data_IF_830341544645
#
_entry.id   IF_830341544645
#
_cell.length_a   1.000
_cell.length_b   1.000
_cell.length_c   1.000
_cell.angle_alpha   90.00
_cell.angle_beta   90.00
_cell.angle_gamma   90.00
#
_symmetry.space_group_name_H-M   'P 1'
#
loop_
_entity.id
_entity.type
_entity.pdbx_description
1 polymer ?
#
# COMPACT_ATOMS: atom_id res chain seq x y z
N UNK A 1 8.87 18.70 -25.27
CA UNK A 1 10.28 17.95 -24.72
C UNK A 1 10.66 18.24 -23.22
N UNK A 2 9.57 18.19 -22.08
CA UNK A 2 9.39 19.00 -20.99
C UNK A 2 10.59 18.27 -19.90
N UNK A 3 11.34 18.36 -19.42
CA UNK A 3 12.16 18.31 -18.64
C UNK A 3 12.14 18.84 -16.97
N UNK A 4 11.23 18.19 -16.24
CA UNK A 4 10.11 17.73 -15.19
C UNK A 4 11.69 17.56 -14.51
N UNK A 5 12.31 18.57 -14.00
CA UNK A 5 13.44 18.70 -12.34
C UNK A 5 12.51 17.92 -11.43
N UNK A 6 12.82 16.24 -11.66
CA UNK A 6 11.54 15.64 -10.92
C UNK A 6 12.28 15.41 -9.07
N UNK A 7 11.72 15.93 -8.34
CA UNK A 7 11.71 15.68 -6.71
C UNK A 7 11.70 14.65 -6.50
N UNK A 8 12.97 13.42 -6.24
CA UNK A 8 13.12 12.27 -5.53
C UNK A 8 11.36 11.80 -5.15
N UNK A 9 10.91 11.05 -5.36
CA UNK A 9 10.12 10.11 -4.78
C UNK A 9 9.87 9.89 -3.58
N UNK A 10 9.45 10.01 -2.59
CA UNK A 10 9.37 10.23 -0.72
C UNK A 10 8.19 9.32 -0.44
N UNK A 11 9.04 7.74 0.58
CA UNK A 11 8.14 7.37 1.19
C UNK A 11 7.21 8.29 2.16
N UNK A 12 5.99 8.10 2.32
CA UNK A 12 5.02 9.13 3.17
C UNK A 12 3.52 8.63 2.98
N UNK A 13 2.88 8.97 4.22
CA UNK A 13 1.85 8.34 4.65
C UNK A 13 0.70 8.53 3.19
N UNK A 14 0.29 7.70 3.09
CA UNK A 14 -0.80 7.69 1.43
C UNK A 14 0.02 7.44 0.36
N UNK A 15 1.32 7.94 0.42
CA UNK A 15 2.36 7.12 -0.85
C UNK A 15 1.68 5.97 -1.46
N UNK A 16 1.81 6.44 -2.74
CA UNK A 16 1.47 5.25 -3.72
C UNK A 16 2.15 4.79 -5.05
N UNK A 17 2.63 3.00 -4.95
CA UNK A 17 3.36 2.70 -6.26
C UNK A 17 2.85 1.62 -6.72
N UNK A 18 3.38 1.11 -7.80
CA UNK A 18 3.00 -0.22 -8.43
C UNK A 18 4.36 -0.98 -7.79
N UNK A 19 4.33 -2.34 -7.65
CA UNK A 19 5.47 -3.41 -7.23
C UNK A 19 4.67 -4.47 -7.81
N UNK A 20 5.92 -5.35 -8.58
CA UNK A 20 5.61 -6.57 -9.28
C UNK A 20 5.15 -7.17 -7.87
N UNK A 21 4.37 -8.07 -7.61
CA UNK A 21 3.68 -9.10 -6.88
C UNK A 21 3.02 -10.64 -7.73
N UNK A 22 3.69 -11.64 -7.19
CA UNK A 22 3.13 -13.09 -7.74
C UNK A 22 4.12 -13.29 -8.94
N UNK A 23 3.87 -15.04 -9.44
CA UNK A 23 4.38 -15.22 -10.63
C UNK A 23 3.51 -14.21 -11.88
N UNK A 24 3.91 -13.91 -12.61
CA UNK A 24 3.81 -13.61 -14.07
C UNK A 24 3.55 -12.35 -14.58
N UNK A 25 4.64 -11.29 -13.46
CA UNK A 25 4.69 -9.79 -14.06
C UNK A 25 3.78 -9.13 -13.75
N UNK A 26 2.70 -9.18 -12.75
CA UNK A 26 2.12 -8.60 -12.85
C UNK A 26 2.21 -7.65 -11.59
N UNK A 27 1.71 -6.39 -12.15
CA UNK A 27 1.91 -5.33 -10.75
C UNK A 27 0.52 -4.65 -9.60
N UNK A 28 0.70 -4.77 -8.45
CA UNK A 28 -0.15 -4.17 -7.74
C UNK A 28 -0.03 -2.98 -7.19
N UNK A 29 -0.84 -2.13 -6.78
CA UNK A 29 -1.03 -0.94 -5.96
C UNK A 29 -0.61 -1.28 -4.85
N UNK A 30 -0.08 -0.45 -4.15
CA UNK A 30 0.62 -0.56 -2.80
C UNK A 30 0.37 0.75 -2.65
N UNK A 31 0.10 1.24 -0.94
CA UNK A 31 -0.37 2.23 -0.48
C UNK A 31 1.02 2.24 0.86
N UNK A 32 1.38 3.27 1.45
CA UNK A 32 2.30 3.81 2.50
C UNK A 32 0.96 4.21 3.40
N UNK A 33 0.97 3.51 4.51
CA UNK A 33 0.39 3.34 5.49
C UNK A 33 0.66 4.72 6.99
N UNK A 34 2.01 4.78 6.64
CA UNK A 34 2.60 6.01 8.27
C UNK A 34 3.86 6.59 7.22
N UNK A 35 3.93 7.48 7.72
CA UNK A 35 5.51 8.78 7.81
C UNK A 35 6.45 7.55 8.13
N UNK A 36 7.69 7.53 7.50
CA UNK A 36 9.00 7.08 8.01
C UNK A 36 9.32 7.08 9.36
N UNK A 37 9.12 6.28 10.32
CA UNK A 37 9.43 6.40 11.37
C UNK A 37 9.95 4.80 12.53
N UNK A 38 11.01 4.71 13.37
CA UNK A 38 12.08 3.31 13.50
C UNK A 38 10.59 2.37 14.38
N UNK A 39 10.92 1.18 13.57
CA UNK A 39 9.83 0.18 14.12
C UNK A 39 10.27 -0.83 14.69
N UNK A 40 10.27 -1.49 16.26
CA UNK A 40 10.36 -2.19 17.28
C UNK A 40 11.34 -3.62 16.54
N UNK A 41 12.56 -3.46 16.40
CA UNK A 41 13.57 -4.58 16.14
C UNK A 41 14.01 -4.58 14.70
N UNK A 42 14.00 -3.18 14.15
CA UNK A 42 14.06 -3.03 12.84
C UNK A 42 15.41 -2.11 12.65
N UNK A 43 16.20 -1.93 13.74
CA UNK A 43 17.40 -1.49 14.40
C UNK A 43 17.31 0.63 14.10
N UNK A 44 18.04 1.54 13.52
CA UNK A 44 17.76 2.55 13.76
C UNK A 44 16.94 3.55 12.58
N UNK A 45 17.17 2.32 11.34
CA UNK A 45 16.78 2.81 10.10
C UNK A 45 14.73 3.26 10.33
N UNK A 46 14.39 4.40 9.50
CA UNK A 46 12.98 4.33 9.34
C UNK A 46 12.36 3.37 8.24
N UNK A 47 11.50 2.74 8.67
CA UNK A 47 10.47 2.41 8.39
C UNK A 47 9.10 2.77 7.86
N UNK A 48 8.17 1.69 6.96
CA UNK A 48 6.91 1.99 6.78
C UNK A 48 6.38 0.99 6.40
N UNK A 49 4.45 1.12 6.70
CA UNK A 49 4.05 -0.19 6.52
C UNK A 49 3.41 0.00 5.23
N UNK A 50 3.17 -0.97 4.70
CA UNK A 50 2.61 -1.02 3.01
C UNK A 50 1.61 -2.03 2.82
N UNK A 51 0.35 -1.82 2.17
CA UNK A 51 -0.39 -3.09 2.05
C UNK A 51 -1.04 -2.52 0.63
N UNK A 52 -1.55 -3.34 0.06
CA UNK A 52 -1.84 -3.97 -1.32
C UNK A 52 -3.26 -4.01 -1.86
N UNK A 53 -3.84 -3.91 -3.19
CA UNK A 53 -5.64 -4.11 -3.04
C UNK A 53 -5.51 -5.28 -4.43
N UNK A 54 -6.50 -5.94 -3.85
CA UNK A 54 -7.33 -6.89 -4.95
C UNK A 54 -8.57 -6.67 -5.28
N UNK A 55 -9.06 -6.92 -6.35
CA UNK A 55 -10.16 -6.26 -7.18
C UNK A 55 -11.04 -7.74 -6.37
N UNK A 56 -12.27 -6.80 -5.99
CA UNK A 56 -13.74 -8.33 -5.32
C UNK A 56 -13.60 -9.46 -6.11
N UNK A 57 -13.39 -10.64 -5.77
CA UNK A 57 -13.92 -11.80 -6.81
C UNK A 57 -15.36 -11.09 -7.11
N UNK A 58 -15.52 -12.08 -8.29
CA UNK A 58 -17.03 -12.00 -9.15
C UNK A 58 -17.63 -13.77 -8.45
N UNK A 59 -17.09 -14.73 -8.52
CA UNK A 59 -17.17 -15.58 -7.71
C UNK A 59 -17.74 -15.59 -6.16
N UNK A 60 -19.01 -15.55 -6.27
CA UNK A 60 -19.28 -15.40 -4.53
C UNK A 60 -18.92 -16.49 -3.41
N UNK A 61 -18.25 -17.72 -4.25
CA UNK A 61 -17.67 -18.88 -3.16
C UNK A 61 -16.19 -18.35 -2.73
N UNK A 62 -15.19 -17.45 -3.17
CA UNK A 62 -14.18 -16.89 -2.98
C UNK A 62 -14.63 -15.96 -2.18
N UNK A 63 -13.84 -16.54 -0.77
CA UNK A 63 -13.61 -15.72 0.38
C UNK A 63 -12.65 -14.80 0.15
N UNK A 64 -12.98 -13.00 0.63
CA UNK A 64 -11.87 -12.50 0.88
C UNK A 64 -11.94 -11.15 2.06
N UNK A 65 -11.24 -10.32 2.20
CA UNK A 65 -11.21 -9.46 3.13
C UNK A 65 -12.44 -8.49 3.19
N UNK A 66 -13.02 -8.38 4.17
CA UNK A 66 -14.61 -7.65 3.76
C UNK A 66 -14.44 -6.18 4.86
N UNK A 67 -13.11 -6.33 5.43
CA UNK A 67 -12.82 -5.22 6.47
C UNK A 67 -12.51 -3.89 6.02
N UNK A 68 -12.10 -3.53 4.71
CA UNK A 68 -11.81 -2.31 4.13
C UNK A 68 -12.06 -2.67 2.82
N UNK A 69 -13.15 -1.97 1.91
CA UNK A 69 -13.67 -2.32 1.23
C UNK A 69 -14.13 -0.91 0.21
N UNK A 70 -13.21 -0.69 -1.22
CA UNK A 70 -13.38 0.44 -1.91
C UNK A 70 -14.45 0.59 -2.87
N UNK A 71 -15.71 0.71 -2.98
CA UNK A 71 -16.08 0.45 -4.44
C UNK A 71 -15.91 0.93 -5.60
N UNK A 72 -16.35 0.67 -6.58
CA UNK A 72 -15.39 2.03 -8.14
C UNK A 72 -16.12 3.50 -8.07
N UNK A 73 -17.25 3.50 -7.81
CA UNK A 73 -17.68 4.92 -7.63
C UNK A 73 -17.47 5.49 -6.78
N UNK A 74 -16.42 5.16 -5.55
CA UNK A 74 -15.97 6.26 -4.91
C UNK A 74 -14.75 6.94 -4.96
N UNK A 75 -14.29 6.58 -6.64
CA UNK A 75 -12.75 7.37 -7.10
C UNK A 75 -11.90 7.60 -6.12
N UNK A 76 -11.61 6.57 -4.92
CA UNK A 76 -10.41 7.13 -4.30
C UNK A 76 -9.07 7.08 -4.72
N UNK A 77 -8.73 6.16 -6.45
CA UNK A 77 -7.42 6.26 -6.39
C UNK A 77 -7.39 5.81 -8.16
N UNK A 78 -6.85 6.31 -8.86
CA UNK A 78 -7.17 6.30 -10.43
C UNK A 78 -7.01 5.08 -11.20
N UNK A 79 -6.36 4.05 -10.33
CA UNK A 79 -5.29 3.01 -10.61
C UNK A 79 -6.75 2.02 -10.04
N UNK A 80 -7.74 2.02 -9.15
CA UNK A 80 -8.74 1.39 -8.67
C UNK A 80 -10.49 1.37 -9.34
N UNK A 81 -10.54 0.80 -10.48
CA UNK A 81 -11.50 1.09 -11.44
C UNK A 81 -12.43 0.07 -11.04
N UNK A 82 -12.55 -1.01 -10.45
CA UNK A 82 -13.96 -1.86 -10.41
C UNK A 82 -13.53 -1.88 -8.47
N UNK A 83 -14.82 -2.45 -7.67
CA UNK A 83 -14.51 -2.99 -6.26
C UNK A 83 -13.51 -3.58 -6.53
N UNK A 84 -12.85 -2.62 -5.12
CA UNK A 84 -11.60 -3.52 -4.58
C UNK A 84 -11.49 -3.27 -3.15
N UNK A 85 -10.76 -4.38 -2.84
CA UNK A 85 -10.73 -4.53 -1.23
C UNK A 85 -8.59 -4.29 -0.94
N UNK A 86 -8.95 -4.33 0.25
CA UNK A 86 -7.43 -4.06 0.85
C UNK A 86 -6.67 -5.63 1.23
N UNK A 87 -5.88 -5.67 0.73
CA UNK A 87 -5.18 -7.31 0.72
C UNK A 87 -4.36 -7.57 2.20
N UNK A 88 -5.17 -7.33 3.40
CA UNK A 88 -4.00 -7.40 4.82
C UNK A 88 -3.25 -8.43 4.94
N UNK A 89 -3.58 -9.77 4.24
CA UNK A 89 -2.42 -10.63 4.12
C UNK A 89 -1.23 -10.96 3.52
N UNK A 90 -1.06 -10.12 3.36
CA UNK A 90 0.58 -9.55 2.36
C UNK A 90 0.92 -8.02 2.74
N UNK A 91 0.27 -7.50 4.49
CA UNK A 91 0.62 -6.56 4.78
C UNK A 91 2.22 -6.40 5.16
N UNK A 92 2.83 -5.83 5.22
CA UNK A 92 4.91 -5.57 5.81
C UNK A 92 4.96 -4.27 5.75
N UNK A 93 6.17 -4.50 6.84
CA UNK A 93 6.76 -3.35 6.77
C UNK A 93 8.37 -3.40 5.77
N UNK A 94 8.38 -1.70 5.67
CA UNK A 94 9.65 -2.14 4.28
C UNK A 94 10.96 -0.58 5.11
N UNK A 95 11.63 -0.92 4.80
CA UNK A 95 12.45 0.38 5.11
C UNK A 95 12.15 1.37 3.57
N UNK A 96 11.90 2.69 4.16
CA UNK A 96 11.41 3.59 3.25
C UNK A 96 12.59 3.60 2.58
N UNK A 97 13.93 3.79 2.77
CA UNK A 97 14.88 4.10 1.86
C UNK A 97 14.92 3.11 0.41
N UNK A 98 14.52 1.65 0.66
CA UNK A 98 14.26 0.63 -0.41
C UNK A 98 13.58 0.64 -0.97
N UNK A 99 11.70 1.06 -1.13
CA UNK A 99 11.40 1.22 -1.84
C UNK A 99 11.80 2.81 -2.40
N UNK A 100 12.08 3.68 -1.73
CA UNK A 100 12.55 4.85 -2.63
C UNK A 100 13.95 4.51 -3.61
N UNK A 101 14.40 3.88 -3.48
CA UNK A 101 15.62 3.16 -4.61
C UNK A 101 14.97 2.60 -5.02
N UNK A 102 13.87 1.48 -4.99
CA UNK A 102 13.71 1.04 -5.88
C UNK A 102 12.48 1.81 -6.87
N UNK A 103 12.22 2.54 -6.57
CA UNK A 103 11.19 3.65 -7.32
C UNK A 103 12.95 4.26 -8.22
N UNK A 104 13.53 5.23 -7.18
CA UNK A 104 14.56 5.72 -8.37
C UNK A 104 15.33 4.69 -9.55
N UNK A 105 15.48 3.44 -9.36
CA UNK A 105 15.54 2.37 -9.80
C UNK A 105 14.40 2.07 -11.34
N UNK A 106 13.79 2.23 -11.12
CA UNK A 106 12.39 2.13 -11.94
C UNK A 106 11.85 0.75 -11.84
N UNK A 107 11.80 0.22 -10.79
CA UNK A 107 11.66 -1.38 -10.30
C UNK A 107 10.44 -1.19 -9.70
N UNK A 108 10.21 -0.11 -9.11
CA UNK A 108 8.76 0.20 -8.69
C UNK A 108 8.28 1.60 -9.15
N UNK A 109 6.83 1.50 -9.62
CA UNK A 109 6.55 2.80 -10.41
C UNK A 109 5.53 3.67 -9.76
N UNK A 110 6.04 4.86 -9.26
CA UNK A 110 5.21 6.07 -8.72
C UNK A 110 3.68 6.27 -9.21
N UNK A 111 2.60 5.64 -8.65
CA UNK A 111 1.32 6.04 -9.04
C UNK A 111 0.41 6.86 -8.45
N UNK A 112 0.42 8.55 -8.83
CA UNK A 112 -0.67 9.28 -8.21
C UNK A 112 -2.02 9.17 -8.30
N UNK A 113 -2.81 9.69 -7.79
CA UNK A 113 -2.84 10.77 -6.37
C UNK A 113 -2.47 10.14 -5.52
N UNK A 114 -1.28 10.45 -4.12
CA UNK A 114 -1.39 10.16 -2.96
C UNK A 114 -3.16 9.43 -2.43
N UNK A 115 -3.00 9.03 -1.77
CA UNK A 115 -4.49 8.53 -1.13
C UNK A 115 -4.31 9.67 0.30
N UNK A 116 -5.38 10.51 0.46
CA UNK A 116 -5.53 11.37 1.12
C UNK A 116 -5.87 10.62 2.75
N UNK A 117 -5.67 11.21 4.16
CA UNK A 117 -5.21 10.86 4.97
C UNK A 117 -6.88 10.27 5.89
N UNK A 118 -7.80 10.33 5.47
CA UNK A 118 -9.15 10.08 5.44
C UNK A 118 -9.16 8.71 4.98
N UNK A 119 -8.62 8.51 3.95
CA UNK A 119 -8.74 7.07 3.35
C UNK A 119 -6.80 6.34 4.08
N UNK A 120 -6.36 6.76 4.43
CA UNK A 120 -4.99 6.25 4.93
C UNK A 120 -5.82 5.37 6.05
N UNK A 121 -6.44 6.44 7.52
CA UNK A 121 -7.29 5.95 8.61
C UNK A 121 -8.32 5.01 8.47
N UNK A 122 -8.89 4.81 7.68
CA UNK A 122 -9.82 3.59 6.84
C UNK A 122 -8.84 2.01 6.87
N UNK A 123 -7.79 2.19 6.14
CA UNK A 123 -7.06 1.38 5.61
C UNK A 123 -6.12 0.56 6.98
N UNK A 124 -5.97 1.57 7.96
CA UNK A 124 -5.52 1.39 9.20
C UNK A 124 -6.31 0.71 10.12
N UNK A 125 -7.88 1.35 10.22
CA UNK A 125 -8.91 0.69 11.08
C UNK A 125 -9.06 -0.63 10.52
N UNK A 126 -8.91 -1.11 9.23
CA UNK A 126 -8.97 -2.14 8.65
C UNK A 126 -8.23 -3.32 8.89
N UNK A 127 -7.02 -2.75 9.25
CA UNK A 127 -5.50 -3.24 9.09
C UNK A 127 -5.44 -4.03 10.61
N UNK A 128 -6.04 -3.43 11.60
CA UNK A 128 -6.42 -3.87 12.83
C UNK A 128 -7.61 -4.69 13.28
N UNK A 129 -8.69 -4.63 12.21
CA UNK A 129 -10.12 -5.75 12.90
C UNK A 129 -9.72 -6.71 11.71
N UNK A 130 -8.63 -7.12 10.77
CA UNK A 130 -8.52 -8.15 9.98
C UNK A 130 -7.64 -9.11 10.62
N UNK A 131 -8.85 -10.36 10.72
CA UNK A 131 -7.93 -11.66 11.02
C UNK A 131 -6.80 -12.37 10.17
N UNK A 132 -6.39 -11.79 9.13
CA UNK A 132 -5.67 -12.17 7.89
C UNK A 132 -4.22 -11.17 8.20
N UNK A 133 -4.33 -9.89 8.64
CA UNK A 133 -3.30 -9.04 9.11
C UNK A 133 -1.97 -9.74 9.79
N UNK A 134 -1.04 -9.94 9.66
CA UNK A 134 0.15 -10.65 10.65
C UNK A 134 0.08 -10.15 11.66
N UNK A 135 0.25 -11.10 12.82
CA UNK A 135 0.65 -10.47 14.33
C UNK A 135 1.21 -9.18 14.65
N UNK A 136 2.75 -9.27 13.65
CA UNK A 136 3.71 -8.37 14.24
C UNK A 136 3.19 -6.54 13.11
N UNK A 137 2.50 -7.12 12.22
CA UNK A 137 1.96 -5.63 11.88
C UNK A 137 0.87 -4.67 12.50
N UNK A 138 0.33 -5.77 12.79
CA UNK A 138 -1.24 -5.44 14.16
C UNK A 138 -0.37 -4.70 15.04
N UNK A 139 0.95 -5.19 15.48
CA UNK A 139 1.70 -4.90 16.76
C UNK A 139 2.14 -3.36 16.45
N UNK A 140 2.53 -2.92 15.20
CA UNK A 140 3.04 -1.72 14.93
C UNK A 140 2.66 -0.12 15.67
N UNK A 141 3.66 0.34 15.66
CA UNK A 141 3.44 1.81 16.52
C UNK A 141 2.50 2.67 15.62
N UNK A 142 1.79 2.31 13.93
CA UNK A 142 0.90 3.09 13.22
C UNK A 142 -0.49 3.27 13.67
#
# INVERSE_FOLDING_TARGET
>A
MTTTNGAAWTAHAGAAFLAPSGPSKFNHLYVVLNDPIQFPNRGSQPCVCIVNFSSVPTNPNVPYDKTCIFPASAAVHTFLQADSYVYYGRAREEFAKDIETMVAKGIYSPKPPNFGSVIVQQILVGLRKSNSTPKNIVALPI
#
